data_IF_163658763724
#
_entry.id   IF_163658763724
#
_cell.length_a   1.000
_cell.length_b   1.000
_cell.length_c   1.000
_cell.angle_alpha   90.00
_cell.angle_beta   90.00
_cell.angle_gamma   90.00
#
_symmetry.space_group_name_H-M   'P 1'
#
loop_
_entity.id
_entity.type
_entity.pdbx_description
1 polymer ?
#
# COMPACT_ATOMS: atom_id res chain seq x y z
N UNK A 1 -48.57 -18.05 -2.94
CA UNK A 1 -48.50 -16.59 -3.64
C UNK A 1 -46.81 -16.35 -4.57
N UNK A 2 -47.02 -16.76 -5.63
CA UNK A 2 -45.77 -16.06 -6.38
C UNK A 2 -44.97 -15.03 -5.83
N UNK A 3 -43.96 -14.91 -5.12
CA UNK A 3 -43.11 -14.20 -4.90
C UNK A 3 -41.84 -13.20 -6.11
N UNK A 4 -41.32 -12.03 -5.72
CA UNK A 4 -39.64 -11.45 -6.61
C UNK A 4 -39.37 -12.63 -6.45
N UNK A 5 -38.56 -13.37 -5.60
CA UNK A 5 -37.95 -14.46 -5.10
C UNK A 5 -37.79 -15.84 -6.30
N UNK A 6 -39.16 -16.35 -6.49
CA UNK A 6 -39.54 -17.27 -7.50
C UNK A 6 -38.81 -17.08 -8.70
N UNK A 7 -39.43 -15.63 -9.59
CA UNK A 7 -39.10 -15.59 -10.55
C UNK A 7 -37.51 -15.28 -11.01
N UNK A 8 -37.09 -14.86 -10.04
CA UNK A 8 -34.98 -14.51 -9.65
C UNK A 8 -34.42 -16.04 -9.64
N UNK A 9 -35.34 -17.08 -9.09
CA UNK A 9 -34.69 -18.47 -9.05
C UNK A 9 -35.16 -19.00 -10.87
N UNK A 10 -35.97 -19.04 -10.93
CA UNK A 10 -36.43 -19.62 -12.45
C UNK A 10 -35.62 -18.73 -13.42
N UNK A 11 -34.83 -17.48 -13.37
CA UNK A 11 -33.85 -16.97 -14.69
C UNK A 11 -32.85 -18.00 -13.83
N UNK A 12 -32.23 -18.15 -12.45
CA UNK A 12 -30.98 -18.52 -12.09
C UNK A 12 -31.26 -19.90 -13.07
N UNK A 13 -32.26 -20.93 -13.29
CA UNK A 13 -32.15 -21.87 -13.21
C UNK A 13 -32.28 -21.73 -15.34
N UNK A 14 -33.16 -20.95 -15.86
CA UNK A 14 -33.34 -20.80 -17.12
C UNK A 14 -31.86 -21.22 -17.88
N UNK A 15 -32.24 -22.03 -19.02
CA UNK A 15 -31.24 -22.65 -19.86
C UNK A 15 -30.93 -21.19 -20.73
N UNK A 16 -31.81 -20.58 -21.51
CA UNK A 16 -31.93 -19.61 -22.14
C UNK A 16 -32.83 -18.23 -21.56
N UNK A 17 -32.57 -17.28 -22.19
CA UNK A 17 -32.94 -16.02 -21.52
C UNK A 17 -34.79 -15.62 -22.11
N UNK A 18 -35.56 -15.06 -20.51
CA UNK A 18 -36.68 -15.34 -21.35
C UNK A 18 -37.75 -14.54 -21.07
N UNK A 19 -38.61 -13.95 -21.79
CA UNK A 19 -39.49 -12.84 -22.10
C UNK A 19 -40.50 -12.77 -21.03
N UNK A 20 -41.05 -11.98 -20.74
CA UNK A 20 -42.41 -11.50 -20.15
C UNK A 20 -43.66 -12.53 -20.27
N UNK A 21 -43.30 -13.03 -21.72
CA UNK A 21 -44.58 -13.93 -21.88
C UNK A 21 -44.26 -15.61 -21.33
N UNK A 22 -42.99 -15.69 -21.72
CA UNK A 22 -42.09 -17.25 -20.98
C UNK A 22 -42.17 -17.26 -19.58
N UNK A 23 -42.78 -16.17 -18.61
CA UNK A 23 -42.67 -15.84 -17.42
C UNK A 23 -44.30 -16.15 -17.06
N UNK A 24 -44.67 -15.49 -17.47
CA UNK A 24 -46.13 -15.55 -17.57
C UNK A 24 -46.77 -16.96 -17.55
N UNK A 25 -46.32 -17.73 -18.53
CA UNK A 25 -46.38 -19.33 -18.87
C UNK A 25 -46.49 -19.85 -17.38
N UNK A 26 -44.79 -19.54 -17.12
CA UNK A 26 -44.46 -20.63 -15.40
C UNK A 26 -45.64 -19.90 -14.46
N UNK A 27 -45.64 -18.45 -14.76
CA UNK A 27 -46.71 -18.16 -13.68
C UNK A 27 -47.83 -17.34 -14.23
N UNK A 28 -48.94 -18.29 -14.74
CA UNK A 28 -50.30 -17.67 -14.79
C UNK A 28 -50.87 -16.40 -14.19
N UNK A 29 -51.02 -16.94 -12.38
CA UNK A 29 -51.76 -16.20 -11.74
C UNK A 29 -50.98 -14.98 -11.31
N UNK A 30 -50.03 -14.79 -11.69
CA UNK A 30 -49.22 -13.31 -11.72
C UNK A 30 -49.96 -12.25 -12.75
N UNK A 31 -50.18 -11.74 -12.07
CA UNK A 31 -50.52 -10.02 -13.50
C UNK A 31 -49.09 -9.43 -14.11
N UNK A 32 -49.41 -9.62 -15.58
CA UNK A 32 -48.55 -8.78 -16.20
C UNK A 32 -47.50 -7.64 -15.72
N UNK A 33 -48.48 -6.51 -15.25
CA UNK A 33 -47.75 -5.20 -15.31
C UNK A 33 -46.88 -5.67 -13.42
N UNK A 34 -47.34 -6.59 -12.93
CA UNK A 34 -46.56 -7.46 -11.75
C UNK A 34 -45.45 -7.82 -11.86
N UNK A 35 -45.01 -8.84 -12.49
CA UNK A 35 -44.16 -9.33 -13.48
C UNK A 35 -43.10 -8.21 -14.00
N UNK A 36 -43.67 -7.19 -14.58
CA UNK A 36 -42.58 -6.18 -14.79
C UNK A 36 -42.27 -5.50 -13.92
N UNK A 37 -42.87 -5.46 -13.11
CA UNK A 37 -42.56 -4.71 -12.04
C UNK A 37 -41.22 -4.85 -11.31
N UNK A 38 -41.30 -6.06 -10.98
CA UNK A 38 -40.62 -7.67 -10.11
C UNK A 38 -38.93 -7.03 -11.60
N UNK A 39 -39.34 -7.43 -12.55
CA UNK A 39 -38.26 -7.13 -13.23
C UNK A 39 -37.32 -5.98 -13.37
N UNK A 40 -38.23 -5.14 -13.45
CA UNK A 40 -37.61 -3.54 -13.19
C UNK A 40 -36.89 -3.47 -11.99
N UNK A 41 -37.74 -4.27 -11.04
CA UNK A 41 -36.48 -3.74 -9.70
C UNK A 41 -35.62 -4.59 -9.68
N UNK A 42 -35.65 -6.00 -10.54
CA UNK A 42 -34.11 -6.80 -10.27
C UNK A 42 -33.37 -6.25 -11.18
N UNK A 43 -33.76 -5.71 -12.81
CA UNK A 43 -32.65 -4.87 -13.15
C UNK A 43 -32.18 -3.58 -12.77
N UNK A 44 -33.34 -2.87 -11.72
CA UNK A 44 -32.10 -1.91 -10.88
C UNK A 44 -31.37 -2.59 -10.03
N UNK A 45 -31.47 -3.36 -9.12
CA UNK A 45 -30.74 -4.16 -7.91
C UNK A 45 -29.80 -4.70 -8.66
N UNK A 46 -29.14 -4.94 -10.37
CA UNK A 46 -28.38 -4.92 -11.24
C UNK A 46 -28.24 -7.14 -11.04
N UNK A 47 -28.89 -7.82 -10.66
CA UNK A 47 -29.52 -9.01 -10.09
C UNK A 47 -29.49 -9.35 -11.63
N UNK A 48 -30.65 -9.01 -12.53
CA UNK A 48 -31.00 -9.29 -14.06
C UNK A 48 -30.60 -8.22 -15.07
N UNK A 49 -30.52 -9.05 -16.30
CA UNK A 49 -30.00 -7.85 -17.46
C UNK A 49 -30.93 -8.01 -18.42
N UNK A 50 -31.30 -6.93 -19.33
CA UNK A 50 -31.88 -7.04 -20.08
C UNK A 50 -31.49 -7.06 -21.58
N UNK A 51 -31.99 -7.95 -22.53
CA UNK A 51 -31.32 -8.38 -23.62
C UNK A 51 -32.34 -8.26 -24.27
N UNK A 52 -32.36 -7.24 -25.91
CA UNK A 52 -32.76 -6.56 -26.88
C UNK A 52 -34.45 -5.81 -26.52
N UNK A 53 -34.24 -5.30 -27.50
CA UNK A 53 -35.67 -3.98 -27.15
C UNK A 53 -36.91 -4.49 -27.89
N UNK A 54 -38.15 -3.92 -26.75
CA UNK A 54 -39.44 -3.50 -27.55
C UNK A 54 -40.11 -5.38 -27.65
N UNK A 55 -40.85 -6.03 -28.67
CA UNK A 55 -41.44 -7.04 -28.54
C UNK A 55 -39.99 -8.32 -28.66
N UNK A 56 -38.79 -8.20 -28.85
CA UNK A 56 -37.29 -8.75 -28.65
C UNK A 56 -37.04 -8.97 -27.12
N UNK A 57 -37.60 -8.08 -26.52
CA UNK A 57 -37.16 -8.19 -24.83
C UNK A 57 -36.93 -9.04 -24.01
N UNK A 58 -35.71 -9.81 -23.64
CA UNK A 58 -35.54 -10.99 -23.03
C UNK A 58 -34.30 -10.47 -21.74
N UNK A 59 -34.89 -11.37 -20.54
CA UNK A 59 -34.30 -11.28 -19.08
C UNK A 59 -33.66 -12.28 -18.96
N UNK A 60 -32.55 -12.09 -18.60
CA UNK A 60 -31.03 -13.28 -17.98
C UNK A 60 -30.54 -12.65 -16.94
N UNK A 61 -29.73 -13.70 -16.14
CA UNK A 61 -29.74 -12.86 -14.57
C UNK A 61 -27.91 -12.12 -15.12
N UNK A 62 -27.92 -11.62 -14.41
CA UNK A 62 -26.53 -10.67 -15.05
C UNK A 62 -25.16 -11.72 -14.03
N UNK A 63 -24.89 -12.90 -15.16
CA UNK A 63 -23.59 -13.02 -14.89
C UNK A 63 -22.68 -12.00 -14.80
N UNK A 64 -21.67 -11.49 -13.48
CA UNK A 64 -20.74 -10.27 -14.23
C UNK A 64 -19.90 -10.94 -14.84
N UNK A 65 -20.60 -10.38 -16.80
CA UNK A 65 -19.76 -10.26 -18.12
C UNK A 65 -20.45 -8.60 -17.91
N UNK A 66 -19.93 -7.97 -17.17
CA UNK A 66 -20.07 -6.36 -17.28
C UNK A 66 -19.11 -6.38 -18.79
N UNK A 67 -20.27 -6.21 -19.96
CA UNK A 67 -19.79 -5.65 -21.20
C UNK A 67 -20.06 -4.13 -20.81
N UNK A 68 -18.64 -3.68 -20.60
CA UNK A 68 -18.21 -2.08 -21.02
C UNK A 68 -18.03 -1.98 -22.17
N UNK A 69 -18.82 -0.77 -22.67
CA UNK A 69 -18.72 -0.12 -24.08
C UNK A 69 -16.59 -0.20 -23.87
N UNK A 70 -16.63 -1.03 -25.00
CA UNK A 70 -14.72 -0.99 -25.25
C UNK A 70 -14.70 0.58 -25.97
N UNK A 71 -14.74 1.60 -25.28
CA UNK A 71 -13.26 2.49 -25.53
C UNK A 71 -12.32 1.86 -25.05
N UNK A 72 -11.22 1.18 -25.80
CA UNK A 72 -10.43 0.48 -25.76
C UNK A 72 -9.32 0.74 -23.97
N UNK A 73 -10.27 -0.63 -23.25
CA UNK A 73 -8.76 -0.57 -22.64
C UNK A 73 -7.81 -1.84 -22.96
N UNK A 74 -6.67 -1.11 -23.39
CA UNK A 74 -5.86 -2.33 -23.86
C UNK A 74 -5.37 -3.41 -23.29
N UNK A 75 -5.92 -4.29 -23.68
CA UNK A 75 -5.96 -5.57 -22.36
C UNK A 75 -4.03 -6.19 -22.28
N UNK A 76 -3.48 -5.19 -22.89
CA UNK A 76 -2.17 -5.12 -22.87
C UNK A 76 -1.46 -4.64 -21.14
N UNK A 77 -0.48 -5.38 -20.83
CA UNK A 77 0.39 -5.25 -20.12
C UNK A 77 0.80 -3.74 -19.98
N UNK A 78 0.96 -2.36 -19.09
CA UNK A 78 1.06 -1.15 -19.17
C UNK A 78 2.57 -0.76 -19.82
N UNK A 79 2.49 -0.34 -20.62
CA UNK A 79 3.43 -0.02 -21.76
C UNK A 79 4.69 0.58 -20.75
N UNK A 80 4.16 1.81 -20.25
CA UNK A 80 4.75 2.35 -19.50
C UNK A 80 6.40 1.25 -18.45
N UNK A 81 5.67 0.37 -17.73
CA UNK A 81 6.63 -0.68 -17.11
C UNK A 81 7.54 -1.67 -18.23
N UNK A 82 8.75 -1.35 -17.86
CA UNK A 82 10.02 -2.07 -18.56
C UNK A 82 9.64 -3.72 -18.28
N UNK A 83 9.89 -4.24 -19.82
CA UNK A 83 9.87 -5.84 -19.60
C UNK A 83 10.63 -6.47 -20.13
N UNK A 84 11.17 -7.40 -19.65
CA UNK A 84 12.33 -8.60 -19.89
C UNK A 84 11.63 -8.92 -21.35
N UNK A 85 12.35 -9.63 -22.02
CA UNK A 85 11.90 -10.85 -23.01
C UNK A 85 11.85 -12.53 -22.09
N UNK A 86 12.01 -12.20 -21.04
CA UNK A 86 11.04 -13.54 -20.31
C UNK A 86 9.78 -13.10 -20.12
N UNK A 87 9.56 -11.57 -19.35
CA UNK A 87 8.44 -11.03 -18.94
C UNK A 87 7.32 -11.50 -20.54
N UNK A 88 7.65 -11.21 -21.38
CA UNK A 88 6.76 -11.31 -22.59
C UNK A 88 6.39 -12.29 -22.65
N UNK A 89 7.61 -13.42 -22.58
CA UNK A 89 7.23 -14.67 -22.56
C UNK A 89 5.98 -15.39 -21.69
N UNK A 90 5.98 -14.71 -20.27
CA UNK A 90 5.05 -14.50 -19.49
C UNK A 90 3.70 -15.08 -19.66
N UNK A 91 3.52 -13.35 -20.28
CA UNK A 91 2.68 -12.63 -20.85
C UNK A 91 2.06 -13.62 -21.71
N UNK A 92 2.65 -14.10 -23.43
CA UNK A 92 1.86 -15.01 -24.17
C UNK A 92 1.17 -16.16 -23.20
N UNK A 93 1.43 -16.48 -22.34
CA UNK A 93 1.16 -17.64 -22.30
C UNK A 93 -0.22 -17.20 -21.11
N UNK A 94 0.12 -16.40 -20.00
CA UNK A 94 -1.03 -15.89 -19.64
C UNK A 94 -2.46 -15.53 -20.10
N UNK A 95 -1.92 -14.40 -21.49
CA UNK A 95 -3.04 -14.32 -21.87
C UNK A 95 -4.12 -15.13 -23.28
N UNK A 96 -3.37 -16.54 -22.63
CA UNK A 96 -4.44 -17.73 -23.14
C UNK A 96 -5.43 -17.37 -22.71
N UNK A 97 -6.84 -17.75 -23.26
CA UNK A 97 -8.08 -18.66 -22.16
C UNK A 97 -7.94 -19.35 -21.43
N UNK A 98 -8.59 -19.38 -20.80
CA UNK A 98 -8.58 -20.57 -19.41
C UNK A 98 -8.65 -22.19 -20.13
N UNK A 99 -9.62 -22.02 -20.85
CA UNK A 99 -9.67 -23.35 -21.19
C UNK A 99 -8.82 -24.13 -22.31
N UNK A 100 -7.72 -23.23 -22.58
CA UNK A 100 -6.27 -23.71 -23.26
C UNK A 100 -5.29 -23.65 -22.51
N UNK A 101 -5.33 -23.41 -21.15
CA UNK A 101 -4.33 -23.66 -19.72
C UNK A 101 -4.68 -25.33 -19.38
N UNK A 102 -3.63 -25.88 -18.88
CA UNK A 102 -3.71 -27.04 -18.28
C UNK A 102 -3.52 -26.85 -16.53
N UNK A 103 -4.57 -27.06 -15.81
CA UNK A 103 -4.40 -26.96 -14.53
C UNK A 103 -3.01 -27.62 -14.03
N UNK A 104 -2.41 -26.70 -12.95
CA UNK A 104 -1.50 -26.70 -12.00
C UNK A 104 -1.41 -26.67 -11.06
N UNK A 105 -1.08 -27.64 -9.90
CA UNK A 105 -0.85 -27.64 -8.36
C UNK A 105 0.26 -26.87 -8.15
N UNK A 106 0.15 -27.07 -6.94
CA UNK A 106 1.61 -26.31 -5.52
C UNK A 106 2.90 -27.12 -6.05
N UNK A 107 3.93 -26.49 -6.07
CA UNK A 107 5.34 -27.38 -6.75
C UNK A 107 5.92 -27.09 -5.61
N UNK A 108 6.32 -27.84 -5.01
CA UNK A 108 7.10 -28.30 -3.38
C UNK A 108 8.78 -27.87 -4.56
N UNK A 109 9.33 -28.18 -5.51
CA UNK A 109 10.25 -28.40 -5.92
C UNK A 109 10.59 -26.84 -5.66
N UNK A 110 9.78 -25.84 -6.43
CA UNK A 110 9.93 -24.19 -6.59
C UNK A 110 10.41 -23.57 -5.26
N UNK A 111 10.33 -24.31 -4.12
CA UNK A 111 10.64 -23.46 -2.69
C UNK A 111 11.97 -24.49 -2.53
N UNK A 112 11.90 -25.39 -2.61
CA UNK A 112 13.13 -26.35 -2.01
C UNK A 112 14.20 -26.26 -2.97
N UNK A 113 14.10 -25.67 -4.17
CA UNK A 113 15.32 -25.70 -4.98
C UNK A 113 15.84 -24.28 -5.05
N UNK A 114 14.98 -23.48 -3.88
CA UNK A 114 15.55 -22.08 -3.66
C UNK A 114 17.15 -22.52 -2.39
N UNK A 115 18.34 -21.73 -2.44
CA UNK A 115 19.34 -22.21 -1.46
C UNK A 115 19.63 -20.65 -0.93
N UNK A 116 19.13 -20.13 0.05
CA UNK A 116 19.91 -18.40 1.00
C UNK A 116 20.99 -18.04 0.28
N UNK A 117 21.08 -17.04 -0.17
CA UNK A 117 22.64 -16.71 -0.57
C UNK A 117 23.40 -17.40 -1.50
N UNK A 118 22.70 -18.09 -2.06
CA UNK A 118 23.53 -19.69 -2.99
C UNK A 118 22.89 -18.98 -4.15
N UNK A 119 21.33 -19.51 -4.28
CA UNK A 119 20.44 -18.75 -5.80
C UNK A 119 19.48 -17.51 -5.27
N UNK A 120 19.58 -16.67 -6.37
CA UNK A 120 18.42 -15.63 -6.61
C UNK A 120 17.58 -14.93 -7.78
N UNK A 121 16.55 -14.99 -6.88
CA UNK A 121 15.79 -14.42 -8.01
C UNK A 121 16.69 -12.82 -8.64
N UNK A 122 16.41 -12.00 -7.54
CA UNK A 122 17.21 -10.90 -8.27
C UNK A 122 18.78 -10.85 -8.39
N UNK A 123 19.26 -10.96 -9.43
CA UNK A 123 20.45 -10.34 -10.15
C UNK A 123 21.59 -9.88 -9.34
N UNK A 124 22.45 -9.79 -9.46
CA UNK A 124 23.79 -8.94 -8.75
C UNK A 124 23.60 -7.31 -9.51
N UNK A 125 23.59 -7.33 -10.69
CA UNK A 125 23.10 -6.02 -10.95
C UNK A 125 22.08 -5.38 -10.72
N UNK A 126 20.63 -6.14 -10.27
CA UNK A 126 19.68 -5.33 -10.12
C UNK A 126 19.70 -5.25 -8.22
N UNK A 127 20.05 -6.01 -7.70
CA UNK A 127 20.11 -5.89 -6.10
C UNK A 127 21.10 -4.48 -6.00
N UNK A 128 22.43 -4.05 -7.13
CA UNK A 128 22.91 -3.31 -6.67
C UNK A 128 22.28 -1.75 -7.16
N UNK A 129 21.07 -1.87 -7.89
CA UNK A 129 20.50 -0.58 -8.28
C UNK A 129 19.53 -0.93 -7.28
N UNK A 130 18.83 -1.78 -6.91
CA UNK A 130 17.95 -1.51 -5.75
C UNK A 130 18.72 -0.87 -4.54
N UNK A 131 19.82 -1.14 -3.87
CA UNK A 131 20.47 -0.33 -3.16
C UNK A 131 20.69 0.82 -3.12
N UNK A 132 21.35 1.46 -4.94
CA UNK A 132 21.52 2.49 -5.17
C UNK A 132 20.37 3.31 -5.32
N UNK A 133 19.07 3.23 -5.64
CA UNK A 133 17.92 3.95 -5.15
C UNK A 133 17.10 4.07 -3.81
N UNK A 134 16.91 2.94 -3.10
CA UNK A 134 16.53 2.66 -1.48
C UNK A 134 17.59 3.24 -0.79
N UNK A 135 18.97 3.69 -0.90
CA UNK A 135 20.00 4.16 -0.12
C UNK A 135 18.92 5.29 0.48
N UNK A 136 19.07 5.93 1.69
CA UNK A 136 18.47 7.08 2.27
C UNK A 136 19.59 7.70 2.96
N UNK A 137 20.75 7.10 2.24
CA UNK A 137 22.45 7.82 2.84
C UNK A 137 22.24 7.85 4.68
N UNK A 138 21.63 8.00 5.29
CA UNK A 138 21.24 8.24 6.88
C UNK A 138 22.08 6.83 7.41
N UNK A 139 23.38 6.14 7.17
CA UNK A 139 23.66 5.40 7.66
C UNK A 139 24.07 5.10 9.46
N UNK A 140 23.27 6.33 9.93
CA UNK A 140 24.53 6.83 11.45
C UNK A 140 22.74 6.35 12.43
N UNK A 141 21.54 5.97 11.58
CA UNK A 141 20.58 5.91 12.33
C UNK A 141 20.44 4.21 13.04
N UNK A 142 20.20 4.10 14.15
CA UNK A 142 19.87 2.65 14.89
C UNK A 142 19.14 2.08 13.71
N UNK A 143 19.00 0.82 13.40
CA UNK A 143 17.97 -0.16 12.65
C UNK A 143 16.36 0.30 12.51
N UNK A 144 15.62 0.46 11.78
CA UNK A 144 14.48 0.63 11.73
C UNK A 144 13.77 2.31 12.55
N UNK A 145 14.78 2.79 12.81
CA UNK A 145 14.58 4.61 13.45
C UNK A 145 14.03 5.28 12.12
N UNK A 146 14.90 5.28 10.84
CA UNK A 146 14.38 5.87 10.34
C UNK A 146 13.21 5.72 9.31
N UNK A 147 12.87 4.13 9.21
CA UNK A 147 11.89 3.38 8.80
C UNK A 147 10.64 3.65 9.40
N UNK A 148 10.04 3.92 10.88
CA UNK A 148 9.30 4.44 11.47
C UNK A 148 9.27 5.90 10.96
N UNK A 149 9.76 7.01 10.86
CA UNK A 149 9.66 8.13 10.80
C UNK A 149 9.00 8.47 9.17
N UNK A 150 9.68 7.53 8.20
CA UNK A 150 8.83 7.36 6.68
C UNK A 150 8.06 7.06 6.94
N UNK A 151 7.80 5.95 7.57
CA UNK A 151 6.34 4.80 7.29
C UNK A 151 5.05 5.68 7.99
N UNK A 152 5.26 6.76 9.05
CA UNK A 152 4.65 7.74 9.19
C UNK A 152 3.99 8.37 8.46
N UNK A 153 4.97 8.82 7.45
CA UNK A 153 4.79 9.58 6.43
C UNK A 153 4.21 9.11 4.78
N UNK A 154 4.31 7.44 4.61
CA UNK A 154 3.56 6.88 3.72
C UNK A 154 2.56 5.51 4.16
N UNK A 155 2.49 6.18 5.23
CA UNK A 155 1.55 5.20 5.94
C UNK A 155 0.36 5.26 5.45
N UNK A 156 -0.72 6.38 4.53
CA UNK A 156 -1.86 6.49 4.11
C UNK A 156 -1.53 5.76 2.76
N UNK A 157 0.41 5.96 1.77
CA UNK A 157 0.30 5.44 0.90
C UNK A 157 -0.20 4.21 0.85
N UNK A 158 0.94 3.28 1.79
CA UNK A 158 0.89 2.05 1.84
C UNK A 158 -0.70 1.37 2.34
N UNK A 159 -1.27 2.29 2.65
CA UNK A 159 -2.50 1.48 3.55
C UNK A 159 -3.88 1.28 2.15
N UNK A 160 -3.57 2.77 1.59
CA UNK A 160 -4.16 3.25 0.43
C UNK A 160 -3.92 2.14 -1.26
N UNK A 161 -3.01 2.22 -1.02
CA UNK A 161 -2.10 1.73 -2.50
C UNK A 161 -2.33 -0.25 -2.37
N UNK A 162 -2.13 -0.30 -1.28
CA UNK A 162 -2.30 -1.65 -1.41
C UNK A 162 -4.34 -2.39 -1.28
N UNK A 163 -4.62 -1.92 -0.40
CA UNK A 163 -6.31 -1.84 -0.63
C UNK A 163 -6.70 -1.72 -2.52
N UNK A 164 -6.34 -0.72 -2.66
CA UNK A 164 -6.64 -0.31 -3.63
C UNK A 164 -6.19 -1.55 -5.12
N UNK A 165 -5.19 -2.27 -4.77
CA UNK A 165 -4.71 -3.42 -5.57
C UNK A 165 -5.65 -4.77 -5.05
N UNK A 166 -6.65 -4.74 -4.35
CA UNK A 166 -7.70 -5.81 -3.85
C UNK A 166 -9.02 -5.05 -4.22
N UNK A 167 -9.23 -3.87 -5.06
CA UNK A 167 -10.23 -3.35 -5.40
C UNK A 167 -11.06 -2.37 -4.49
N UNK A 168 -10.14 -2.07 -3.44
CA UNK A 168 -11.08 -1.03 -2.82
C UNK A 168 -11.20 0.32 -3.77
N UNK A 169 -12.10 0.95 -3.23
CA UNK A 169 -12.84 2.05 -4.30
C UNK A 169 -12.18 3.34 -3.47
N UNK A 170 -11.10 3.45 -2.26
CA UNK A 170 -11.09 4.70 -1.40
C UNK A 170 -10.18 5.39 -2.50
N UNK A 171 -10.40 7.14 -2.65
CA UNK A 171 -9.59 7.95 -2.99
C UNK A 171 -9.00 7.80 -1.72
N UNK A 172 -7.57 8.36 -2.25
CA UNK A 172 -6.03 8.72 -1.45
C UNK A 172 -6.62 9.81 -0.40
N UNK A 173 -7.52 11.21 -1.20
CA UNK A 173 -7.97 12.13 -0.18
C UNK A 173 -8.48 11.70 0.66
N UNK A 174 -9.79 10.65 0.57
CA UNK A 174 -10.59 10.20 1.75
C UNK A 174 -9.76 9.03 2.40
N UNK A 175 -8.84 8.17 1.61
CA UNK A 175 -7.95 7.98 3.00
C UNK A 175 -7.15 8.78 4.08
N UNK A 176 -6.83 9.70 3.39
CA UNK A 176 -5.97 10.95 4.16
C UNK A 176 -7.27 11.28 5.40
N UNK A 177 -8.25 11.62 4.87
CA UNK A 177 -9.38 11.95 6.14
C UNK A 177 -10.12 11.10 7.17
N UNK A 178 -9.60 9.57 6.60
CA UNK A 178 -10.56 8.60 7.17
C UNK A 178 -9.10 8.37 8.75
N UNK A 179 -7.76 8.42 8.05
CA UNK A 179 -6.55 7.85 8.64
C UNK A 179 -6.37 9.14 9.99
N UNK A 180 -6.40 10.63 9.31
CA UNK A 180 -5.97 11.36 10.39
C UNK A 180 -6.43 12.28 10.86
N UNK A 181 -8.50 11.92 10.72
CA UNK A 181 -9.40 12.99 10.98
C UNK A 181 -10.47 11.76 11.83
N UNK A 182 -10.17 10.63 11.36
CA UNK A 182 -11.35 9.28 11.46
C UNK A 182 -12.55 9.60 10.97
N UNK A 183 -12.34 10.48 9.61
CA UNK A 183 -13.73 10.74 8.98
C UNK A 183 -13.85 9.85 8.01
N UNK A 184 -14.96 9.01 8.11
CA UNK A 184 -15.46 7.68 6.82
C UNK A 184 -15.78 8.52 5.67
N UNK A 185 -15.44 8.01 4.50
CA UNK A 185 -16.15 8.78 3.45
C UNK A 185 -17.27 8.52 2.78
N UNK A 186 -18.25 9.47 2.09
CA UNK A 186 -19.41 8.77 2.19
C UNK A 186 -19.68 8.20 0.86
N UNK A 187 -20.68 7.48 1.24
CA UNK A 187 -20.85 6.22 -0.05
C UNK A 187 -20.12 4.82 0.04
N UNK A 188 -18.76 4.58 1.22
CA UNK A 188 -17.72 3.71 0.34
C UNK A 188 -18.78 2.73 1.95
N UNK A 189 -18.62 1.64 1.69
CA UNK A 189 -18.55 0.68 1.98
C UNK A 189 -18.06 0.14 3.82
N UNK A 190 -18.34 -0.68 4.86
CA UNK A 190 -17.62 -0.74 5.92
C UNK A 190 -16.77 -1.63 5.54
N UNK A 191 -16.77 -2.80 4.66
CA UNK A 191 -15.31 -3.53 4.38
C UNK A 191 -14.68 -2.68 3.83
N UNK A 192 -14.05 -2.14 2.78
CA UNK A 192 -13.18 -0.84 2.48
C UNK A 192 -12.94 -0.36 3.43
N UNK A 193 -13.81 0.37 4.45
CA UNK A 193 -12.93 1.20 4.92
C UNK A 193 -12.48 0.45 6.58
N UNK A 194 -12.85 -0.33 6.53
CA UNK A 194 -12.23 -1.57 7.55
C UNK A 194 -10.75 -2.52 6.79
N UNK A 195 -10.63 -2.06 5.38
CA UNK A 195 -9.54 -2.79 4.89
C UNK A 195 -8.00 -1.73 5.01
N UNK A 196 -8.93 -0.44 4.72
CA UNK A 196 -7.70 0.36 5.08
C UNK A 196 -7.30 0.81 6.65
N UNK A 197 -7.87 1.02 7.62
CA UNK A 197 -7.80 0.61 9.20
C UNK A 197 -6.67 -0.58 9.28
N UNK A 198 -7.28 -1.59 8.94
CA UNK A 198 -6.35 -2.46 9.46
C UNK A 198 -4.97 -2.84 8.43
N UNK A 199 -4.71 -2.36 7.21
CA UNK A 199 -3.52 -1.79 6.57
C UNK A 199 -2.57 -0.95 7.77
N UNK A 200 -3.39 0.14 7.82
CA UNK A 200 -2.50 1.43 8.85
C UNK A 200 -2.33 0.41 10.40
N UNK A 201 -3.06 0.00 11.11
CA UNK A 201 -2.83 -1.20 12.39
C UNK A 201 -1.23 -1.66 11.92
N UNK A 202 -1.64 -2.78 10.77
CA UNK A 202 -0.53 -3.67 10.46
C UNK A 202 0.88 -3.04 10.14
N UNK A 203 1.06 -2.32 9.25
CA UNK A 203 2.07 -1.25 9.65
C UNK A 203 2.73 -0.70 10.37
N UNK A 204 1.66 -0.07 11.66
CA UNK A 204 1.97 0.34 12.82
C UNK A 204 3.30 -0.66 13.87
N UNK A 205 2.01 -2.06 13.57
CA UNK A 205 3.13 -3.07 14.37
C UNK A 205 4.17 -3.64 13.80
N UNK A 206 4.26 -3.45 12.59
CA UNK A 206 5.76 -3.98 11.72
C UNK A 206 6.78 -2.81 12.78
N UNK A 207 6.25 -1.07 12.29
CA UNK A 207 7.18 -0.21 12.65
C UNK A 207 7.91 -0.09 14.25
N UNK A 208 6.29 -0.82 15.35
CA UNK A 208 6.97 -0.66 16.62
C UNK A 208 7.56 -1.73 17.17
N UNK A 209 7.49 -2.99 16.52
CA UNK A 209 7.91 -4.13 16.63
C UNK A 209 9.13 -4.35 15.91
N UNK A 210 9.45 -3.66 14.79
CA UNK A 210 10.77 -3.37 14.33
C UNK A 210 11.98 -4.20 14.98
N UNK A 211 12.64 -3.90 15.72
CA UNK A 211 13.99 -4.78 16.20
C UNK A 211 13.89 -5.94 16.64
N UNK A 212 12.74 -6.64 17.04
CA UNK A 212 11.95 -7.72 17.39
C UNK A 212 11.27 -8.79 16.78
N UNK A 213 10.91 -8.08 15.49
CA UNK A 213 9.76 -9.15 14.73
C UNK A 213 10.99 -9.98 13.98
N UNK A 214 10.69 -11.29 12.93
CA UNK A 214 11.89 -11.57 12.14
C UNK A 214 10.17 -12.50 11.18
N UNK A 215 11.46 -13.03 10.32
CA UNK A 215 10.37 -14.07 9.14
C UNK A 215 10.47 -15.22 10.59
N UNK A 216 8.84 -15.05 11.44
CA UNK A 216 8.78 -16.41 11.99
C UNK A 216 6.83 -16.53 12.04
N UNK A 217 6.63 -17.54 12.97
CA UNK A 217 5.23 -17.76 12.49
C UNK A 217 4.40 -16.82 13.70
N UNK A 218 5.04 -16.16 14.44
CA UNK A 218 4.29 -14.90 15.58
C UNK A 218 4.09 -13.94 14.30
N UNK A 219 5.22 -13.16 13.74
CA UNK A 219 5.11 -12.44 12.63
C UNK A 219 4.30 -12.39 11.94
N UNK A 220 4.34 -13.78 10.86
CA UNK A 220 3.75 -13.48 9.75
C UNK A 220 1.98 -13.91 10.03
N UNK A 221 1.69 -14.22 11.09
CA UNK A 221 0.41 -14.84 11.75
C UNK A 221 -0.68 -13.70 12.38
N UNK A 222 0.49 -13.13 12.71
CA UNK A 222 -0.39 -11.61 13.53
C UNK A 222 -0.16 -10.44 12.27
N UNK A 223 -0.11 -10.20 11.28
CA UNK A 223 0.21 -9.49 10.18
C UNK A 223 -1.38 -9.83 9.36
N UNK A 224 -1.24 -11.23 9.46
CA UNK A 224 -2.57 -11.24 8.63
C UNK A 224 -3.63 -11.14 9.73
N UNK A 225 -3.93 -11.44 11.02
CA UNK A 225 -4.77 -11.44 12.07
C UNK A 225 -5.00 -10.05 11.60
N UNK A 226 -4.49 -8.85 11.64
CA UNK A 226 -4.41 -7.66 11.88
C UNK A 226 -5.01 -6.90 10.52
N UNK A 227 -3.95 -7.44 9.47
CA UNK A 227 -5.44 -7.43 7.75
C UNK A 227 -6.81 -8.26 7.90
N UNK A 228 -6.46 -9.13 8.78
CA UNK A 228 -8.02 -9.74 7.92
C UNK A 228 -9.11 -9.71 9.13
N UNK A 229 -8.70 -8.63 10.51
CA UNK A 229 -9.58 -8.27 10.76
C UNK A 229 -11.04 -7.75 10.58
N UNK A 230 -12.06 -8.65 10.85
CA UNK A 230 -13.82 -8.26 10.52
C UNK A 230 -13.68 -8.25 9.02
N UNK A 231 -12.53 -9.18 7.94
CA UNK A 231 -12.82 -9.09 6.74
C UNK A 231 -13.22 -10.76 6.38
N UNK A 232 -13.26 -11.42 7.16
CA UNK A 232 -13.06 -13.03 6.91
C UNK A 232 -14.50 -13.71 6.75
N UNK A 233 -15.02 -14.05 6.50
CA UNK A 233 -16.66 -15.05 6.31
C UNK A 233 -16.36 -15.74 7.69
N UNK A 234 -15.52 -15.94 8.15
CA UNK A 234 -15.40 -16.91 9.62
C UNK A 234 -14.15 -16.05 10.42
N UNK A 235 -14.33 -15.42 11.47
CA UNK A 235 -13.30 -14.94 12.23
C UNK A 235 -12.05 -15.74 13.03
N UNK A 236 -12.84 -17.08 13.22
CA UNK A 236 -11.69 -18.12 13.55
C UNK A 236 -10.42 -18.50 12.59
N UNK A 237 -10.35 -17.97 11.40
CA UNK A 237 -9.69 -18.08 10.82
C UNK A 237 -8.11 -17.07 10.88
N UNK A 238 -8.89 -15.46 11.00
CA UNK A 238 -7.82 -14.51 11.31
C UNK A 238 -6.71 -14.65 12.43
N UNK A 239 -5.59 -15.02 11.83
CA UNK A 239 -3.96 -14.93 12.11
C UNK A 239 -4.24 -16.60 11.74
N UNK A 240 -4.75 -18.02 11.16
CA UNK A 240 -4.41 -19.29 11.17
C UNK A 240 -4.40 -19.55 9.79
N UNK A 241 -3.49 -20.40 9.86
CA UNK A 241 -3.50 -21.68 8.69
C UNK A 241 -4.75 -21.79 8.48
N UNK A 242 -5.23 -21.95 7.06
CA UNK A 242 -6.15 -22.51 6.82
C UNK A 242 -6.62 -24.37 6.79
N UNK A 243 -7.47 -24.69 7.22
CA UNK A 243 -8.34 -26.20 6.86
C UNK A 243 -8.81 -26.53 5.93
N UNK A 244 -9.00 -25.57 5.06
CA UNK A 244 -9.67 -25.53 4.08
C UNK A 244 -9.24 -25.70 2.41
N UNK A 245 -9.72 -26.00 1.35
CA UNK A 245 -9.41 -25.85 0.16
C UNK A 245 -9.76 -24.19 -0.16
N UNK A 246 -9.19 -23.73 -1.18
CA UNK A 246 -8.88 -22.67 -1.85
C UNK A 246 -8.97 -22.60 -3.32
N UNK A 247 -9.35 -21.80 -3.89
CA UNK A 247 -9.08 -21.45 -5.54
C UNK A 247 -8.51 -20.11 -5.74
N UNK A 248 -7.89 -20.00 -6.74
CA UNK A 248 -7.58 -18.61 -7.39
C UNK A 248 -8.50 -18.93 -8.22
N UNK A 249 -9.47 -17.50 -8.20
CA UNK A 249 -10.37 -16.73 -9.34
C UNK A 249 -9.53 -16.69 -10.50
N UNK A 250 -10.24 -16.62 -11.99
CA UNK A 250 -9.75 -16.79 -12.95
C UNK A 250 -8.02 -17.20 -13.42
N UNK A 251 -7.77 -18.86 -12.75
CA UNK A 251 -6.57 -19.32 -12.70
C UNK A 251 -6.79 -20.63 -12.79
N UNK A 252 -5.57 -21.81 -13.43
CA UNK A 252 -5.87 -22.68 -13.58
C UNK A 252 -4.84 -23.45 -12.38
N UNK A 253 -4.47 -22.68 -11.67
CA UNK A 253 -3.30 -22.75 -10.30
C UNK A 253 -4.65 -23.54 -9.25
N UNK A 254 -4.22 -24.85 -8.56
CA UNK A 254 -4.74 -25.32 -7.43
C UNK A 254 -3.34 -25.33 -6.51
N UNK A 255 -3.63 -24.40 -5.26
CA UNK A 255 -3.26 -24.14 -3.93
C UNK A 255 -2.49 -25.40 -3.40
N UNK A 256 -1.78 -25.86 -2.21
CA UNK A 256 -1.65 -26.69 -1.53
C UNK A 256 -2.78 -27.21 -0.96
N UNK A 257 -3.34 -28.46 -0.59
CA UNK A 257 -4.39 -28.68 0.59
C UNK A 257 -3.91 -29.56 1.51
N UNK A 258 -4.39 -29.01 2.64
CA UNK A 258 -4.00 -29.64 4.38
C UNK A 258 -3.01 -28.68 5.35
N UNK A 259 -3.55 -28.82 6.27
CA UNK A 259 -3.38 -27.76 7.16
C UNK A 259 -2.02 -28.31 7.73
N UNK A 260 -1.30 -29.68 8.07
CA UNK A 260 -0.34 -30.17 8.34
C UNK A 260 1.07 -29.83 6.73
N UNK A 261 0.66 -29.80 5.93
CA UNK A 261 1.49 -29.71 4.89
C UNK A 261 1.91 -28.26 4.52
N UNK A 262 0.84 -27.83 4.67
CA UNK A 262 1.23 -25.94 4.87
C UNK A 262 1.54 -25.24 5.71
N UNK A 263 1.19 -25.68 6.59
CA UNK A 263 2.14 -25.50 7.80
C UNK A 263 4.08 -25.86 7.44
N UNK A 264 4.21 -27.39 7.35
CA UNK A 264 5.11 -27.77 6.93
C UNK A 264 6.22 -27.16 5.82
N UNK A 265 5.65 -26.56 4.63
CA UNK A 265 6.08 -25.67 3.91
C UNK A 265 6.06 -24.02 4.35
N UNK A 266 5.19 -23.73 5.00
CA UNK A 266 5.41 -22.64 5.80
C UNK A 266 6.77 -22.58 6.68
N UNK A 267 6.59 -23.32 7.43
CA UNK A 267 7.65 -23.08 8.30
C UNK A 267 9.29 -23.19 7.81
N UNK A 268 9.32 -24.15 6.62
CA UNK A 268 10.43 -24.14 5.21
C UNK A 268 10.68 -22.73 4.97
N UNK A 269 9.40 -22.15 4.24
CA UNK A 269 9.87 -20.58 3.81
C UNK A 269 9.80 -19.43 4.59
N UNK A 270 10.00 -19.72 5.74
CA UNK A 270 10.05 -19.09 7.03
C UNK A 270 11.57 -18.79 6.85
N UNK A 271 11.96 -20.49 7.25
CA UNK A 271 13.69 -20.54 7.60
C UNK A 271 14.41 -19.91 6.70
N UNK A 272 14.12 -20.19 5.47
CA UNK A 272 14.83 -19.66 3.97
C UNK A 272 14.92 -18.04 3.92
N UNK A 273 13.78 -17.49 4.58
CA UNK A 273 13.47 -16.12 4.22
C UNK A 273 14.44 -15.58 5.25
N UNK A 274 13.97 -15.97 6.70
CA UNK A 274 15.38 -15.63 8.01
C UNK A 274 16.80 -15.28 7.25
N UNK A 275 17.24 -16.80 6.67
CA UNK A 275 18.26 -16.66 6.21
C UNK A 275 18.80 -16.10 5.23
N UNK A 276 18.42 -15.29 3.89
CA UNK A 276 18.30 -14.21 3.13
C UNK A 276 19.30 -13.19 3.66
N UNK A 277 20.48 -12.96 3.12
CA UNK A 277 21.15 -11.49 4.07
C UNK A 277 20.81 -10.40 3.31
N UNK A 278 20.95 -10.32 1.62
CA UNK A 278 20.26 -9.00 1.30
C UNK A 278 18.76 -8.88 1.02
N UNK A 279 18.55 -7.65 1.88
CA UNK A 279 17.04 -6.84 1.96
C UNK A 279 16.15 -6.86 0.86
N UNK A 280 16.59 -6.67 -0.02
CA UNK A 280 16.20 -6.69 -1.92
C UNK A 280 15.37 -8.48 -2.28
N UNK A 281 16.11 -9.21 -1.83
CA UNK A 281 15.61 -10.57 -2.36
C UNK A 281 14.75 -10.97 -0.87
N UNK A 282 15.34 -10.78 -0.04
CA UNK A 282 14.17 -11.40 1.26
C UNK A 282 12.81 -10.61 1.05
N UNK A 283 12.73 -9.42 0.90
CA UNK A 283 11.64 -8.84 0.18
C UNK A 283 10.87 -9.54 -1.00
N UNK A 284 11.64 -9.60 -2.01
CA UNK A 284 11.27 -10.28 -2.94
C UNK A 284 10.66 -11.72 -3.05
N UNK A 285 11.70 -12.43 -2.36
CA UNK A 285 11.39 -13.99 -1.84
C UNK A 285 10.06 -13.97 -1.32
N UNK A 286 9.69 -13.21 -0.25
CA UNK A 286 8.43 -12.88 0.23
C UNK A 286 7.04 -12.47 -0.29
N UNK A 287 7.42 -11.89 -1.24
CA UNK A 287 6.03 -11.69 -2.47
C UNK A 287 6.01 -12.61 -3.65
N UNK A 288 7.10 -13.98 -3.67
CA UNK A 288 6.95 -14.62 -4.40
C UNK A 288 6.29 -15.70 -3.80
N UNK A 289 6.50 -16.23 -2.70
CA UNK A 289 6.33 -17.62 -2.27
C UNK A 289 5.38 -17.27 -1.06
N UNK A 290 5.53 -16.33 0.02
CA UNK A 290 4.12 -16.30 0.40
C UNK A 290 2.47 -16.73 -0.22
N UNK A 291 2.29 -15.97 -1.05
CA UNK A 291 1.13 -15.61 -1.87
C UNK A 291 0.53 -17.28 -3.27
N UNK A 292 1.73 -17.62 -3.01
CA UNK A 292 2.06 -19.11 -3.86
C UNK A 292 1.82 -20.08 -3.24
N UNK A 293 2.07 -20.37 -1.54
CA UNK A 293 1.80 -20.91 -1.17
C UNK A 293 0.07 -21.04 -0.23
N UNK A 294 -0.38 -19.92 -0.28
CA UNK A 294 -1.37 -19.49 0.49
C UNK A 294 -1.34 -19.98 1.74
N UNK A 295 -1.28 -19.98 2.53
CA UNK A 295 -1.30 -20.69 3.87
C UNK A 295 -3.05 -19.75 4.42
N UNK A 296 -3.33 -18.77 4.42
CA UNK A 296 -4.35 -18.25 4.61
C UNK A 296 -5.93 -18.72 3.95
N UNK A 297 -7.01 -18.58 4.23
CA UNK A 297 -7.98 -18.35 3.81
C UNK A 297 -8.21 -16.98 2.48
N UNK A 298 -7.81 -16.05 3.16
CA UNK A 298 -8.14 -15.19 2.45
C UNK A 298 -6.82 -14.29 2.93
N UNK A 299 -6.89 -13.13 2.43
CA UNK A 299 -5.49 -12.28 2.56
C UNK A 299 -4.41 -12.07 2.37
N UNK A 300 -3.99 -13.20 1.85
CA UNK A 300 -2.78 -13.80 1.18
C UNK A 300 -1.66 -12.41 0.93
N UNK A 301 -1.85 -11.89 -0.33
CA UNK A 301 -1.19 -11.38 -1.15
C UNK A 301 -1.21 -9.52 -0.25
N UNK A 302 -2.14 -9.59 0.03
CA UNK A 302 -1.91 -7.92 1.07
C UNK A 302 -0.93 -8.53 2.66
N UNK A 303 -0.85 -9.79 2.98
CA UNK A 303 0.12 -10.03 3.80
C UNK A 303 1.41 -10.24 3.35
N UNK A 304 1.84 -10.81 2.45
CA UNK A 304 2.75 -10.45 1.33
C UNK A 304 3.31 -9.34 0.86
N UNK A 305 2.38 -8.69 0.53
CA UNK A 305 3.08 -7.15 0.58
C UNK A 305 3.54 -6.13 1.68
N UNK A 306 2.99 -6.13 2.74
CA UNK A 306 3.54 -5.59 3.91
C UNK A 306 4.68 -6.60 4.70
N UNK A 307 4.57 -8.22 4.28
CA UNK A 307 6.14 -8.48 5.02
C UNK A 307 7.32 -8.54 4.24
N UNK A 308 6.85 -8.19 3.07
CA UNK A 308 8.21 -7.57 2.16
C UNK A 308 8.58 -6.48 2.65
N UNK A 309 8.36 -5.52 3.09
CA UNK A 309 8.78 -4.21 3.85
C UNK A 309 9.40 -4.44 4.98
N UNK A 310 9.32 -5.47 5.73
CA UNK A 310 9.92 -5.50 7.22
C UNK A 310 11.53 -5.56 6.63
N UNK A 311 12.19 -6.63 5.58
CA UNK A 311 13.92 -6.41 5.56
C UNK A 311 14.14 -4.98 5.00
N UNK A 312 13.67 -3.79 4.06
CA UNK A 312 13.86 -2.98 3.66
C UNK A 312 13.67 -2.02 5.00
N UNK A 313 13.13 -1.59 5.85
CA UNK A 313 12.72 -1.21 7.06
C UNK A 313 13.74 -1.37 7.98
N UNK A 314 14.16 -2.69 8.51
CA UNK A 314 15.07 -2.85 8.88
C UNK A 314 16.78 -2.38 8.83
N UNK A 315 16.91 -2.50 7.33
CA UNK A 315 17.82 -1.62 6.67
C UNK A 315 17.71 -0.39 6.38
N UNK A 316 16.80 0.04 6.86
CA UNK A 316 16.77 1.29 7.10
C UNK A 316 16.62 2.25 5.12
N UNK A 317 16.13 0.94 4.29
CA UNK A 317 15.96 1.42 3.02
C UNK A 317 14.48 1.95 3.06
N UNK A 318 14.05 2.88 1.85
CA UNK A 318 12.93 3.28 0.94
C UNK A 318 11.99 2.03 1.56
N UNK A 319 10.74 2.04 2.10
CA UNK A 319 9.69 1.12 1.97
C UNK A 319 8.73 1.44 0.56
N UNK A 320 8.48 0.18 -0.17
CA UNK A 320 7.84 -0.20 -0.96
C UNK A 320 6.19 -0.07 -1.26
N UNK A 321 5.91 0.91 -1.19
CA UNK A 321 4.26 1.45 -1.07
C UNK A 321 3.13 1.03 -1.98
N UNK A 322 3.67 0.57 -3.12
CA UNK A 322 3.11 -0.19 -4.69
C UNK A 322 2.41 1.30 -4.87
N UNK A 323 2.17 2.65 -4.61
CA UNK A 323 1.58 3.74 -5.25
C UNK A 323 2.04 3.35 -6.65
N UNK A 324 0.53 4.30 -7.60
CA UNK A 324 0.77 3.79 -9.20
C UNK A 324 0.75 2.26 -9.52
N UNK A 325 0.84 1.45 -9.12
CA UNK A 325 1.09 -0.10 -9.44
C UNK A 325 -0.36 -0.28 -9.90
N UNK A 326 -0.50 -0.75 -11.28
CA UNK A 326 -2.04 -1.29 -11.62
C UNK A 326 -2.36 -2.52 -11.29
N UNK A 327 -3.82 -2.72 -10.78
CA UNK A 327 -4.36 -3.98 -10.70
C UNK A 327 -3.79 -5.20 -11.09
N UNK A 328 -4.66 -4.56 -12.24
CA UNK A 328 -4.14 -5.85 -13.39
C UNK A 328 -2.77 -6.44 -13.59
N UNK A 329 -1.58 -5.70 -13.61
CA UNK A 329 -0.20 -5.58 -13.68
C UNK A 329 -0.09 -6.54 -12.64
N UNK A 330 0.01 -5.98 -11.47
CA UNK A 330 0.13 -7.30 -10.36
C UNK A 330 -0.27 -8.21 -10.69
N UNK A 331 -1.95 -8.50 -10.36
CA UNK A 331 -2.58 -9.67 -10.69
C UNK A 331 -1.85 -10.46 -11.65
N UNK A 332 -1.61 -10.14 -13.31
CA UNK A 332 -0.98 -10.61 -14.56
C UNK A 332 0.58 -11.23 -13.75
N UNK A 333 1.08 -10.00 -12.81
CA UNK A 333 2.39 -11.02 -12.21
C UNK A 333 2.06 -12.26 -11.51
N UNK A 334 1.65 -12.16 -10.66
CA UNK A 334 1.01 -13.45 -9.83
C UNK A 334 0.95 -14.72 -10.50
N UNK A 335 -0.10 -14.36 -11.75
CA UNK A 335 -0.26 -15.22 -12.85
C UNK A 335 0.96 -16.05 -13.05
N UNK A 336 2.28 -15.50 -13.15
CA UNK A 336 2.92 -16.12 -13.95
C UNK A 336 3.41 -16.75 -12.72
N UNK A 337 3.72 -16.88 -11.11
CA UNK A 337 3.71 -17.65 -10.55
C UNK A 337 3.12 -19.04 -10.28
N UNK A 338 1.91 -18.67 -9.97
CA UNK A 338 0.84 -19.69 -10.05
C UNK A 338 0.75 -20.61 -10.84
N UNK A 339 0.89 -20.27 -12.11
CA UNK A 339 0.92 -20.92 -13.38
C UNK A 339 2.12 -21.76 -13.84
N UNK A 340 2.92 -20.53 -13.67
CA UNK A 340 4.22 -21.14 -14.32
C UNK A 340 5.39 -21.40 -13.49
N UNK A 341 5.36 -21.22 -12.22
CA UNK A 341 6.80 -21.13 -11.34
C UNK A 341 7.70 -20.35 -11.50
N UNK A 342 7.61 -18.78 -12.58
CA UNK A 342 8.30 -18.13 -13.47
C UNK A 342 8.21 -16.40 -12.36
N UNK A 343 9.31 -15.93 -11.88
CA UNK A 343 9.41 -14.75 -11.37
C UNK A 343 9.32 -13.17 -12.14
N UNK A 344 9.88 -13.73 -13.44
CA UNK A 344 10.17 -12.68 -13.99
C UNK A 344 9.55 -11.21 -14.04
N UNK A 345 8.17 -11.74 -14.63
CA UNK A 345 7.24 -10.91 -14.25
C UNK A 345 6.93 -9.77 -13.11
N UNK A 346 6.94 -10.83 -12.08
CA UNK A 346 6.90 -9.64 -11.20
C UNK A 346 8.42 -8.97 -10.47
N UNK A 347 9.13 -10.04 -10.98
CA UNK A 347 10.28 -9.28 -10.67
C UNK A 347 10.50 -7.71 -11.43
N UNK A 348 10.33 -7.77 -12.73
CA UNK A 348 10.26 -6.53 -13.34
C UNK A 348 8.96 -5.42 -12.91
N UNK A 349 7.70 -6.05 -12.33
CA UNK A 349 6.95 -5.03 -11.97
C UNK A 349 7.32 -4.55 -10.24
N UNK A 350 7.93 -5.59 -9.39
CA UNK A 350 8.47 -5.31 -8.30
C UNK A 350 9.76 -3.84 -8.43
N UNK A 351 10.40 -3.86 -9.53
CA UNK A 351 12.09 -3.14 -10.17
C UNK A 351 10.96 -1.86 -10.09
N UNK A 352 9.72 -1.66 -10.95
CA UNK A 352 9.64 -0.34 -11.29
C UNK A 352 8.59 0.11 -10.51
N UNK A 353 8.45 -0.95 -10.16
CA UNK A 353 7.27 -0.51 -8.12
C UNK A 353 8.29 0.27 -7.27
N UNK A 354 9.43 0.01 -6.78
CA UNK A 354 9.99 0.03 -6.07
C UNK A 354 10.87 1.60 -6.52
N UNK A 355 11.43 1.62 -7.97
CA UNK A 355 11.70 2.87 -8.12
C UNK A 355 10.58 4.11 -8.13
N UNK A 356 9.50 3.53 -8.38
CA UNK A 356 8.49 4.54 -8.05
C UNK A 356 8.03 5.08 -6.54
N UNK A 357 8.71 3.88 -5.75
CA UNK A 357 8.20 4.12 -4.16
C UNK A 357 9.52 5.16 -3.67
N UNK A 358 10.66 5.07 -4.41
CA UNK A 358 12.04 5.60 -3.80
C UNK A 358 11.65 7.08 -4.23
N UNK A 359 10.98 7.37 -5.52
CA UNK A 359 10.96 9.01 -6.30
C UNK A 359 9.83 9.40 -5.55
N UNK A 360 8.80 9.10 -4.75
CA UNK A 360 7.60 9.13 -4.13
C UNK A 360 8.20 9.61 -2.77
N UNK A 361 8.99 9.26 -2.00
CA UNK A 361 9.58 9.04 -0.85
C UNK A 361 10.49 10.22 -1.29
N UNK A 362 11.42 10.65 -1.84
CA UNK A 362 12.30 11.72 -2.40
C UNK A 362 11.41 12.57 -2.35
N UNK A 363 10.68 13.12 -3.01
CA UNK A 363 9.48 14.60 -2.95
C UNK A 363 9.21 14.99 -1.86
N UNK A 364 8.62 13.48 -0.86
CA UNK A 364 7.96 13.81 0.47
C UNK A 364 9.16 14.31 1.43
N UNK A 365 10.38 13.62 1.29
CA UNK A 365 11.67 13.94 2.22
C UNK A 365 12.02 15.44 2.13
N UNK A 366 12.24 15.79 0.62
CA UNK A 366 12.44 17.50 0.28
C UNK A 366 11.74 18.41 0.22
N UNK A 367 10.27 18.16 0.51
CA UNK A 367 9.52 18.86 1.42
C UNK A 367 9.35 19.83 2.42
N UNK A 368 10.18 19.08 3.32
CA UNK A 368 10.05 18.87 5.12
C UNK A 368 11.37 19.24 5.27
N UNK A 369 11.87 20.24 5.88
CA UNK A 369 12.85 20.88 6.37
C UNK A 369 12.11 20.46 7.99
N UNK A 370 12.97 19.74 8.80
CA UNK A 370 12.48 19.52 9.95
C UNK A 370 12.62 20.62 10.83
N UNK A 371 11.91 21.51 11.75
CA UNK A 371 12.48 22.39 12.31
C UNK A 371 13.73 21.83 13.81
N UNK A 372 14.76 22.60 13.13
CA UNK A 372 15.59 22.77 14.03
C UNK A 372 15.99 22.11 15.52
N UNK A 373 15.96 21.33 16.41
CA UNK A 373 15.96 20.96 17.29
C UNK A 373 16.15 21.81 19.03
N UNK A 374 17.65 22.59 18.45
CA UNK A 374 18.31 23.53 19.14
C UNK A 374 17.49 25.00 18.79
N UNK A 375 16.66 25.74 17.78
CA UNK A 375 16.28 26.76 17.60
C UNK A 375 14.30 25.85 18.21
N UNK A 376 14.21 24.37 18.35
CA UNK A 376 13.04 24.62 19.05
C UNK A 376 13.32 24.68 20.96
N UNK A 377 14.12 24.27 20.86
CA UNK A 377 14.36 23.93 22.78
C UNK A 377 15.12 25.68 23.21
N UNK A 378 15.75 26.57 22.12
CA UNK A 378 16.06 27.97 22.66
C UNK A 378 14.74 28.85 22.29
N UNK A 379 13.77 28.41 21.59
CA UNK A 379 12.90 29.48 21.18
C UNK A 379 12.81 30.71 21.29
N UNK A 380 12.54 30.65 22.90
CA UNK A 380 12.23 31.75 23.76
C UNK A 380 13.20 32.46 23.78
N UNK A 381 14.69 32.32 24.01
CA UNK A 381 15.63 32.54 24.45
C UNK A 381 16.61 33.29 22.96
N UNK A 382 16.42 32.89 21.72
CA UNK A 382 16.77 33.41 20.32
C UNK A 382 15.92 34.57 20.13
N UNK A 383 14.58 34.81 20.76
CA UNK A 383 13.20 35.63 20.21
C UNK A 383 13.56 37.03 21.30
N UNK A 384 14.07 36.54 22.48
CA UNK A 384 14.56 37.49 23.31
C UNK A 384 15.78 37.96 23.20
N UNK A 385 16.60 37.92 22.85
CA UNK A 385 18.16 38.08 22.15
C UNK A 385 17.66 39.17 20.81
N UNK A 386 17.12 38.36 19.32
CA UNK A 386 16.68 39.17 18.66
C UNK A 386 16.09 40.76 19.07
N UNK A 387 15.44 40.46 19.49
CA UNK A 387 14.65 41.57 20.08
C UNK A 387 15.43 42.96 20.43
N UNK A 388 16.26 42.33 21.54
CA UNK A 388 17.13 43.34 22.59
C UNK A 388 18.59 43.77 21.49
N UNK A 389 18.53 42.93 20.97
CA UNK A 389 20.09 43.48 20.02
C UNK A 389 18.95 44.30 18.87
N UNK A 390 18.24 44.33 18.05
CA UNK A 390 17.82 45.00 17.10
C UNK A 390 16.74 46.41 18.22
N UNK A 391 16.40 46.56 19.19
CA UNK A 391 15.56 47.33 19.98
C UNK A 391 17.15 48.22 21.05
N UNK A 392 18.52 47.91 20.58
CA UNK A 392 19.40 48.84 20.84
C UNK A 392 20.65 48.86 20.25
N UNK A 393 19.77 49.42 19.19
CA UNK A 393 21.13 49.39 18.12
C UNK A 393 22.14 50.26 18.55
N UNK A 394 22.46 51.08 19.02
CA UNK A 394 23.69 52.32 19.91
C UNK A 394 24.40 50.63 20.50
N UNK A 395 24.30 49.93 21.03
CA UNK A 395 25.32 48.58 21.42
C UNK A 395 25.66 47.45 20.38
N UNK A 396 26.55 46.76 20.71
CA UNK A 396 27.76 46.00 19.80
C UNK A 396 27.12 44.58 19.34
N UNK A 397 26.40 44.17 18.23
CA UNK A 397 25.46 43.31 18.67
C UNK A 397 26.13 41.94 19.18
N UNK A 398 27.59 41.25 19.18
CA UNK A 398 27.97 40.28 19.32
C UNK A 398 27.91 40.52 20.99
N UNK A 399 28.49 41.92 21.78
CA UNK A 399 28.15 41.70 23.10
C UNK A 399 27.08 41.25 23.98
N UNK A 400 25.79 41.74 23.17
CA UNK A 400 24.97 41.68 23.80
C UNK A 400 24.11 40.61 23.43
N UNK A 401 24.62 39.52 23.05
CA UNK A 401 24.13 38.09 22.57
C UNK A 401 25.11 37.34 23.58
N UNK A 402 26.57 37.84 23.50
CA UNK A 402 26.87 36.85 24.73
C UNK A 402 27.04 37.04 25.76
N UNK A 403 25.97 38.38 26.53
CA UNK A 403 25.60 38.45 27.80
C UNK A 403 24.25 37.91 28.02
N UNK A 404 23.39 37.65 26.96
CA UNK A 404 22.57 37.25 27.25
C UNK A 404 22.22 35.60 26.98
N UNK A 405 23.48 35.46 26.42
CA UNK A 405 23.43 33.25 26.67
C UNK A 405 24.05 33.46 28.32
N UNK A 406 23.47 32.36 28.67
CA UNK A 406 23.49 31.24 29.97
C UNK A 406 24.53 30.90 30.46
N UNK A 407 25.78 31.70 31.34
CA UNK A 407 26.79 31.29 32.03
C UNK A 407 26.58 29.66 32.01
N UNK A 408 25.08 29.24 32.19
CA UNK A 408 25.33 27.57 32.81
C UNK A 408 25.40 26.61 31.55
N UNK A 409 25.74 26.93 30.12
CA UNK A 409 25.33 25.90 29.11
C UNK A 409 26.83 25.79 28.43
N UNK A 410 27.64 24.81 28.26
CA UNK A 410 28.81 24.50 27.88
C UNK A 410 29.30 25.58 26.67
N UNK A 411 30.61 25.45 26.60
CA UNK A 411 31.38 26.30 25.23
C UNK A 411 30.45 25.90 23.87
N UNK A 412 30.17 25.01 24.02
CA UNK A 412 29.70 24.47 22.27
C UNK A 412 28.44 24.90 22.23
N UNK A 413 27.68 24.69 23.42
CA UNK A 413 26.05 25.16 23.40
C UNK A 413 26.22 26.49 23.07
N UNK A 414 27.10 27.66 24.11
CA UNK A 414 27.01 29.08 24.14
C UNK A 414 27.52 29.59 22.69
N UNK A 415 28.32 28.76 21.38
CA UNK A 415 29.15 29.28 20.80
C UNK A 415 27.94 28.44 19.25
N UNK A 416 27.07 27.16 19.53
CA UNK A 416 26.12 27.06 18.67
C UNK A 416 24.55 27.67 18.89
N UNK A 417 24.61 28.52 20.14
CA UNK A 417 23.10 29.68 20.32
C UNK A 417 23.61 30.24 19.56
N UNK A 418 24.62 31.33 20.08
CA UNK A 418 25.40 32.23 19.49
C UNK A 418 24.96 32.00 18.00
N UNK A 419 25.81 31.72 16.94
CA UNK A 419 25.28 31.34 15.60
C UNK A 419 23.70 31.54 14.76
N UNK A 420 23.53 30.81 15.90
CA UNK A 420 21.79 30.56 15.24
C UNK A 420 21.24 32.28 15.29
N UNK A 421 21.66 32.67 16.39
CA UNK A 421 21.19 34.07 16.82
C UNK A 421 21.62 34.91 15.74
N UNK A 422 23.16 34.95 15.53
CA UNK A 422 23.42 35.50 14.37
C UNK A 422 22.78 35.65 13.20
N UNK A 423 22.95 34.39 12.71
CA UNK A 423 21.51 33.55 11.43
C UNK A 423 19.98 34.43 11.28
N UNK A 424 19.63 34.45 12.70
CA UNK A 424 18.05 34.99 12.75
C UNK A 424 18.19 36.82 12.43
N UNK A 425 19.29 37.18 13.05
CA UNK A 425 19.29 38.99 12.68
C UNK A 425 19.82 39.00 11.34
N UNK A 426 20.34 38.65 10.35
CA UNK A 426 20.76 37.95 8.82
C UNK A 426 19.73 37.66 8.25
N UNK A 427 18.73 37.26 8.72
CA UNK A 427 17.01 36.65 8.00
C UNK A 427 16.31 37.74 8.44
N UNK A 428 16.51 39.38 9.28
CA UNK A 428 15.70 39.87 9.62
C UNK A 428 15.02 40.04 7.92
N UNK A 429 13.91 40.63 8.16
CA UNK A 429 13.22 41.35 7.27
C UNK A 429 12.05 42.13 7.68
N UNK A 430 11.19 42.81 6.80
CA UNK A 430 9.78 43.49 7.49
C UNK A 430 8.32 42.36 7.57
N UNK A 431 8.90 41.45 6.95
CA UNK A 431 7.59 40.23 6.97
C UNK A 431 7.84 39.16 8.28
N UNK A 432 9.11 39.19 8.81
CA UNK A 432 9.38 38.57 10.17
C UNK A 432 9.16 39.45 11.39
N UNK A 433 9.40 40.49 11.55
CA UNK A 433 9.51 41.61 12.62
C UNK A 433 8.65 41.74 13.79
N UNK A 434 7.25 41.16 13.59
CA UNK A 434 6.16 40.60 14.60
C UNK A 434 6.37 39.12 15.13
N UNK A 435 7.10 38.21 14.47
CA UNK A 435 7.96 37.32 15.42
C UNK A 435 8.50 37.30 16.53
N UNK A 436 9.52 38.58 16.51
CA UNK A 436 10.31 38.83 17.61
C UNK A 436 9.76 40.43 18.47
N UNK A 437 8.39 40.22 18.17
CA UNK A 437 7.69 41.71 19.04
C UNK A 437 8.05 42.62 18.87
N UNK A 438 9.24 42.87 17.17
CA UNK A 438 9.48 44.16 16.72
C UNK A 438 8.38 45.08 16.08
N UNK A 439 9.07 46.74 16.06
CA UNK A 439 8.09 47.71 15.20
C UNK A 439 9.00 47.72 14.22
N UNK A 440 8.68 48.39 13.01
CA UNK A 440 9.41 48.47 11.52
C UNK A 440 10.24 49.97 12.33
N UNK A 441 10.07 50.57 12.60
CA UNK A 441 10.48 52.02 13.25
C UNK A 441 11.59 51.35 14.09
N UNK A 442 11.59 50.51 14.42
CA UNK A 442 13.06 49.39 15.25
C UNK A 442 13.92 49.03 14.63
N UNK A 443 13.40 48.36 13.46
CA UNK A 443 14.51 47.61 12.89
C UNK A 443 14.85 48.27 11.49
N UNK A 444 14.47 49.36 10.78
CA UNK A 444 15.24 51.20 9.88
C UNK A 444 16.04 51.10 10.89
N UNK A 445 16.06 51.72 12.04
CA UNK A 445 16.98 52.31 13.26
C UNK A 445 18.52 51.65 13.11
N UNK A 446 18.04 50.60 13.46
CA UNK A 446 18.98 49.59 13.46
C UNK A 446 19.92 48.46 12.15
N UNK A 447 18.93 49.18 11.02
CA UNK A 447 19.63 48.91 9.98
C UNK A 447 20.70 49.26 9.40
N UNK A 448 19.78 51.02 9.59
CA UNK A 448 20.61 52.08 9.47
C UNK A 448 21.75 52.72 9.73
N UNK A 449 22.23 51.85 11.27
CA UNK A 449 23.66 51.69 12.00
C UNK A 449 24.35 50.45 11.77
N UNK A 450 24.05 49.70 11.10
CA UNK A 450 24.60 48.32 10.80
C UNK A 450 24.73 47.93 9.33
N UNK A 451 24.61 49.16 8.29
CA UNK A 451 25.01 48.74 7.26
C UNK A 451 26.27 49.20 7.29
#
# INVERSE_FOLDING_TARGET
MSSMTDIYETLCVASQPMSVSDLLAEYPSVPRRTVQRWLGRLVEDKKVQILGEGRSRRYAIATGETSYSVADRSDNFPSYIPLSEDSKDILRYIDQPLKAKTPVGYQREFLESYEPNVTYYLSVPIRNQLWRIGDTKQISQPAGTYGRAILDRLLIDLSWASSYLEGNTYSRLDTVKLIEYGKVAVGKNAIETQMILNHKAAIELLVDGIEELDFNRYTVLNLHSTLSENLLSNPVYEGRIRQHQVEIGKSVFRPLAGEAHISEILDSLLGKARAISDPFEQSFFMMVHLPYLQPFADVNKRTSRLAANLPLIRANLCPLTFVDVPEEAYSRAMLGIYEMTRVELLRDLYLWAYERSAQEYLAVTQGITAPDPLRLQYRNVIKQIVYRVVAAPEMDSIDVIDKLISDELSQSEHDTLKALVIEELRRLHEGVLARYGLRPSQFEKWKGKHR
#
